data_IF_559725352008
#
_entry.id   IF_559725352008
#
_cell.length_a   1.000
_cell.length_b   1.000
_cell.length_c   1.000
_cell.angle_alpha   90.00
_cell.angle_beta   90.00
_cell.angle_gamma   90.00
#
_symmetry.space_group_name_H-M   'P 1'
#
loop_
_entity.id
_entity.type
_entity.pdbx_description
1 polymer ?
#
# COMPACT_ATOMS: atom_id res chain seq x y z
N UNK A 1 1.72 -37.64 3.73
CA UNK A 1 1.29 -36.18 2.35
C UNK A 1 1.07 -35.16 3.14
N UNK A 2 1.89 -34.24 3.17
CA UNK A 2 2.75 -32.70 3.48
C UNK A 2 1.54 -32.09 3.60
N UNK A 3 0.45 -31.88 4.55
CA UNK A 3 -0.46 -30.45 4.03
C UNK A 3 0.80 -29.18 4.34
N UNK A 4 0.54 -28.59 3.39
CA UNK A 4 1.59 -27.49 3.25
C UNK A 4 -0.05 -26.29 4.11
N UNK A 5 0.10 -25.92 4.83
CA UNK A 5 -0.75 -24.92 5.68
C UNK A 5 -0.28 -23.91 4.26
N UNK A 6 -1.22 -23.55 3.23
CA UNK A 6 -1.48 -22.33 2.41
C UNK A 6 -1.66 -21.29 3.18
N UNK A 7 -0.01 -20.52 3.57
CA UNK A 7 0.05 -19.38 4.61
C UNK A 7 -0.59 -18.47 3.72
N UNK A 8 -1.70 -17.83 3.69
CA UNK A 8 -2.31 -16.65 2.62
C UNK A 8 -1.33 -15.62 3.32
N UNK A 9 -1.31 -14.92 1.72
CA UNK A 9 -0.10 -13.44 1.80
C UNK A 9 -1.10 -12.57 2.52
N UNK A 10 -0.61 -12.08 3.18
CA UNK A 10 -1.43 -10.82 3.78
C UNK A 10 -0.70 -9.40 2.78
N UNK A 11 -1.64 -8.93 2.03
CA UNK A 11 -1.55 -7.72 1.53
C UNK A 11 -2.20 -6.62 1.56
N UNK A 12 -1.85 -5.22 2.17
CA UNK A 12 -2.45 -4.08 2.73
C UNK A 12 -2.11 -2.90 1.53
N UNK A 13 -3.23 -2.79 0.67
CA UNK A 13 -2.66 -1.55 0.00
C UNK A 13 -3.05 -0.54 0.69
N UNK A 14 -2.11 0.74 0.32
CA UNK A 14 -2.94 2.00 0.88
C UNK A 14 -3.34 3.03 -0.29
N UNK A 15 -4.22 3.76 0.15
CA UNK A 15 -4.90 4.57 -1.11
C UNK A 15 -5.44 6.01 -0.14
N UNK A 16 -5.15 7.00 -1.34
CA UNK A 16 -6.19 8.08 -0.82
C UNK A 16 -7.65 8.25 -0.89
N UNK A 17 -8.28 8.44 -0.06
CA UNK A 17 -9.70 8.57 -0.19
C UNK A 17 -10.07 9.52 -1.50
N UNK A 18 -9.92 10.74 -1.49
CA UNK A 18 -9.95 11.47 -2.46
C UNK A 18 -9.52 11.29 -3.92
N UNK A 19 -8.61 10.43 -4.03
CA UNK A 19 -8.40 9.88 -5.23
C UNK A 19 -9.28 9.02 -6.16
N UNK A 20 -10.18 8.19 -5.04
CA UNK A 20 -11.06 7.25 -5.39
C UNK A 20 -12.07 8.03 -6.31
N UNK A 21 -12.71 7.27 -7.40
CA UNK A 21 -13.51 7.82 -8.25
C UNK A 21 -15.29 8.12 -7.42
N UNK A 22 -15.75 9.21 -7.57
CA UNK A 22 -17.00 9.32 -6.56
C UNK A 22 -17.66 7.72 -6.49
N UNK A 23 -18.42 7.01 -7.72
CA UNK A 23 -18.80 6.10 -7.57
C UNK A 23 -18.45 5.12 -6.80
N UNK A 24 -17.14 4.55 -6.53
CA UNK A 24 -16.07 4.03 -5.66
C UNK A 24 -16.32 4.84 -3.95
N UNK A 25 -16.05 5.84 -3.97
CA UNK A 25 -16.73 6.78 -2.23
C UNK A 25 -18.22 6.52 -2.10
N UNK A 26 -18.64 6.54 -3.08
CA UNK A 26 -20.26 6.72 -2.71
C UNK A 26 -21.16 4.61 -2.28
N UNK A 27 -20.51 4.05 -3.02
CA UNK A 27 -20.25 2.53 -2.47
C UNK A 27 -19.99 2.41 -1.50
N UNK A 28 -18.75 2.86 -1.01
CA UNK A 28 -17.94 2.69 0.48
C UNK A 28 -18.76 3.32 1.14
N UNK A 29 -19.49 4.63 1.21
CA UNK A 29 -20.02 5.31 2.35
C UNK A 29 -21.29 4.76 2.49
N UNK A 30 -22.47 4.30 1.52
CA UNK A 30 -23.02 3.73 1.49
C UNK A 30 -22.72 1.92 2.84
N UNK A 31 -22.02 1.39 2.71
CA UNK A 31 -21.37 0.61 3.14
C UNK A 31 -21.59 0.68 4.47
N UNK A 32 -20.33 1.81 4.92
CA UNK A 32 -19.86 2.32 6.39
C UNK A 32 -21.27 2.58 6.94
N UNK A 33 -21.89 3.33 6.34
CA UNK A 33 -23.39 3.58 6.93
C UNK A 33 -24.21 2.98 7.14
N UNK A 34 -24.61 1.79 6.36
CA UNK A 34 -25.16 -0.03 7.00
C UNK A 34 -24.92 -0.28 8.11
N UNK A 35 -23.27 -0.21 8.25
CA UNK A 35 -22.91 -0.94 9.17
C UNK A 35 -22.70 0.02 10.50
N UNK A 36 -23.05 1.34 10.73
CA UNK A 36 -22.94 1.94 11.67
C UNK A 36 -24.35 2.04 12.05
N UNK A 37 -25.41 1.49 11.33
CA UNK A 37 -26.92 1.65 11.79
C UNK A 37 -27.04 0.06 12.16
N UNK A 38 -26.61 -0.97 12.22
CA UNK A 38 -26.01 -2.36 12.58
C UNK A 38 -24.97 -3.09 13.52
N UNK A 39 -24.73 -2.15 14.11
CA UNK A 39 -23.53 -2.34 15.56
C UNK A 39 -24.37 -3.62 16.47
N UNK A 40 -24.24 -4.17 15.98
CA UNK A 40 -24.21 -5.33 17.51
C UNK A 40 -22.72 -5.67 17.51
N UNK A 41 -22.04 -5.89 18.58
CA UNK A 41 -20.43 -6.14 19.14
C UNK A 41 -19.77 -7.17 18.33
N UNK A 42 -20.43 -7.84 17.63
CA UNK A 42 -20.52 -9.24 17.01
C UNK A 42 -19.93 -9.16 14.97
N UNK A 43 -19.53 -8.20 14.83
CA UNK A 43 -18.89 -7.71 13.69
C UNK A 43 -18.07 -9.07 12.97
N UNK A 44 -18.76 -9.80 11.76
CA UNK A 44 -17.55 -11.20 11.31
C UNK A 44 -16.75 -10.70 10.36
N UNK A 45 -16.25 -11.23 10.26
CA UNK A 45 -14.89 -11.13 9.05
C UNK A 45 -15.33 -10.79 7.63
N UNK A 46 -16.45 -11.71 7.61
CA UNK A 46 -17.38 -11.65 6.01
C UNK A 46 -17.43 -9.47 5.98
N UNK A 47 -18.04 -8.96 7.18
CA UNK A 47 -18.43 -7.77 6.89
C UNK A 47 -17.72 -6.46 6.55
N UNK A 48 -16.10 -7.13 6.59
CA UNK A 48 -15.05 -6.20 6.04
C UNK A 48 -14.80 -6.35 4.56
N UNK A 49 -15.27 -7.55 3.89
CA UNK A 49 -15.37 -7.79 2.34
C UNK A 49 -15.54 -6.85 2.02
N UNK A 50 -15.25 -5.96 0.70
CA UNK A 50 -15.54 -5.28 -0.04
C UNK A 50 -15.56 -6.20 -1.42
N UNK A 51 -17.18 -6.05 -1.71
CA UNK A 51 -18.02 -6.08 -2.92
C UNK A 51 -17.15 -6.35 -3.90
N UNK A 52 -16.81 -7.90 -4.84
CA UNK A 52 -16.04 -7.79 -5.79
C UNK A 52 -16.39 -6.61 -7.15
N UNK A 53 -17.53 -6.40 -7.19
CA UNK A 53 -18.69 -6.05 -7.83
C UNK A 53 -17.82 -4.30 -7.67
N UNK A 54 -17.35 -3.51 -6.96
CA UNK A 54 -16.17 -2.21 -6.23
C UNK A 54 -14.97 -2.79 -7.62
N UNK A 55 -14.50 -3.48 -7.23
CA UNK A 55 -13.36 -3.75 -7.86
C UNK A 55 -13.32 -3.81 -9.30
N UNK A 56 -14.21 -4.34 -10.19
CA UNK A 56 -14.17 -4.73 -11.81
C UNK A 56 -14.57 -3.16 -12.73
N UNK A 57 -14.84 -2.04 -12.52
CA UNK A 57 -15.40 -0.75 -13.24
C UNK A 57 -14.21 -0.69 -13.72
N UNK A 58 -14.21 -0.32 -15.05
CA UNK A 58 -13.19 0.05 -16.27
C UNK A 58 -12.73 1.29 -15.77
N UNK A 59 -12.94 2.21 -15.29
CA UNK A 59 -12.30 3.59 -15.27
C UNK A 59 -12.00 3.90 -14.08
N UNK A 60 -10.80 4.72 -14.27
CA UNK A 60 -9.89 5.30 -13.29
C UNK A 60 -9.67 4.62 -12.08
N UNK A 61 -8.10 4.32 -11.11
CA UNK A 61 -8.10 4.24 -10.33
C UNK A 61 -8.91 3.38 -9.36
N UNK A 62 -9.36 2.15 -9.67
CA UNK A 62 -10.04 1.42 -8.66
C UNK A 62 -9.38 0.43 -7.74
N UNK A 63 -9.78 0.28 -6.55
CA UNK A 63 -8.83 -0.40 -5.39
C UNK A 63 -8.77 -1.77 -6.07
N UNK A 64 -7.65 -2.12 -5.68
CA UNK A 64 -6.95 -3.12 -6.27
C UNK A 64 -7.56 -4.35 -5.74
N UNK A 65 -8.07 -5.09 -6.67
CA UNK A 65 -9.08 -6.50 -6.15
C UNK A 65 -7.99 -7.48 -5.31
N UNK A 66 -6.74 -7.88 -5.70
CA UNK A 66 -6.12 -9.15 -5.06
C UNK A 66 -5.11 -8.07 -3.87
N UNK A 67 -5.24 -7.40 -3.12
CA UNK A 67 -5.06 -6.65 -1.57
C UNK A 67 -6.04 -7.53 -0.74
N UNK A 68 -5.58 -8.10 0.63
CA UNK A 68 -6.31 -9.10 1.68
C UNK A 68 -6.81 -7.75 2.28
N UNK A 69 -6.34 -6.18 2.39
CA UNK A 69 -6.35 -5.10 3.27
C UNK A 69 -6.52 -3.94 2.50
N UNK A 70 -7.01 -3.25 2.65
CA UNK A 70 -6.83 -1.36 2.13
C UNK A 70 -6.88 -0.50 3.31
N UNK A 71 -5.96 0.53 3.44
CA UNK A 71 -6.23 1.25 4.10
C UNK A 71 -6.13 2.62 3.41
N UNK A 72 -7.47 3.57 3.89
CA UNK A 72 -7.88 4.68 2.94
C UNK A 72 -7.73 5.87 3.78
N UNK A 73 -6.55 6.75 3.31
CA UNK A 73 -6.27 8.04 4.59
C UNK A 73 -7.65 9.34 3.39
N UNK A 74 -7.62 10.59 4.58
CA UNK A 74 -8.39 11.00 3.99
C UNK A 74 -7.84 12.47 4.34
N UNK A 75 -7.89 13.13 3.72
CA UNK A 75 -7.30 14.65 3.88
C UNK A 75 -7.40 15.98 3.96
N UNK A 76 -9.07 15.57 3.47
CA UNK A 76 -10.42 16.73 2.86
C UNK A 76 -10.29 16.92 1.65
N UNK A 77 -9.31 16.11 0.61
CA UNK A 77 -8.76 17.04 -0.34
C UNK A 77 -9.32 15.86 -1.46
N UNK A 78 -9.71 16.13 -2.82
CA UNK A 78 -9.95 15.20 -3.71
C UNK A 78 -9.33 14.81 -4.43
N UNK A 79 -7.96 16.02 -4.42
CA UNK A 79 -6.76 15.18 -5.25
C UNK A 79 -5.24 15.07 -4.76
N UNK A 80 -4.33 14.69 -5.62
CA UNK A 80 -3.52 14.72 -5.30
C UNK A 80 -2.51 13.38 -4.89
N UNK A 81 -1.35 13.24 -4.89
CA UNK A 81 -0.71 11.93 -4.00
C UNK A 81 0.09 12.41 -2.39
N UNK A 82 -0.51 11.68 -1.72
CA UNK A 82 0.40 11.54 -0.46
C UNK A 82 1.12 10.33 0.16
N UNK A 83 0.58 8.88 -1.16
CA UNK A 83 1.04 7.94 -0.55
C UNK A 83 2.46 7.65 -0.26
N UNK A 84 3.17 8.30 -0.92
CA UNK A 84 4.76 8.17 0.13
C UNK A 84 4.95 7.87 1.41
N UNK A 85 4.55 9.25 1.40
CA UNK A 85 4.32 9.88 2.83
C UNK A 85 3.51 8.85 4.34
N UNK A 86 2.17 8.61 3.86
CA UNK A 86 1.72 8.40 4.46
C UNK A 86 2.18 6.44 4.60
N UNK A 87 3.11 5.70 3.47
CA UNK A 87 3.07 4.80 3.48
C UNK A 87 5.02 4.74 4.53
N UNK A 88 5.86 5.70 4.69
CA UNK A 88 6.29 5.90 5.31
C UNK A 88 5.96 6.16 7.04
N UNK A 89 4.69 6.88 7.88
CA UNK A 89 4.48 6.69 8.96
C UNK A 89 4.06 5.26 9.02
N UNK A 90 3.64 4.90 8.39
CA UNK A 90 2.88 3.08 8.03
C UNK A 90 4.18 2.31 9.65
N UNK A 91 5.19 2.63 8.13
CA UNK A 91 6.09 1.54 8.38
C UNK A 91 6.77 2.10 9.74
N UNK A 92 6.96 3.21 10.13
CA UNK A 92 7.71 3.91 11.02
C UNK A 92 6.80 3.35 12.43
N UNK A 93 5.21 3.58 12.43
CA UNK A 93 4.76 3.00 13.63
C UNK A 93 4.44 1.64 13.74
N UNK A 94 4.91 0.43 12.39
CA UNK A 94 5.07 -0.90 12.66
C UNK A 94 6.67 -1.23 13.12
N UNK A 95 7.06 -0.39 12.52
CA UNK A 95 8.65 -0.62 13.41
C UNK A 95 8.88 -0.49 14.95
N UNK A 96 8.10 0.63 15.26
CA UNK A 96 8.48 1.25 16.49
C UNK A 96 7.79 0.33 17.76
N UNK A 97 6.98 -0.50 17.22
CA UNK A 97 6.35 -1.31 18.61
C UNK A 97 7.21 -2.44 19.09
N UNK A 98 6.68 -2.57 20.55
CA UNK A 98 7.39 -3.85 21.16
C UNK A 98 8.00 -4.56 20.54
N UNK A 99 7.41 -5.17 19.61
CA UNK A 99 7.90 -6.64 18.93
C UNK A 99 8.47 -5.71 17.80
N UNK A 100 9.63 -5.38 17.76
CA UNK A 100 10.19 -4.74 16.41
C UNK A 100 10.14 -5.41 15.00
N UNK A 101 9.23 -5.08 14.14
CA UNK A 101 9.21 -5.22 12.89
C UNK A 101 10.22 -5.19 11.91
N UNK A 102 10.88 -5.73 11.11
CA UNK A 102 11.79 -5.29 10.44
C UNK A 102 11.32 -5.07 9.00
N UNK A 103 10.98 -3.74 8.35
CA UNK A 103 10.76 -3.71 7.43
C UNK A 103 12.05 -3.63 5.92
N UNK A 104 11.72 -4.26 4.36
CA UNK A 104 12.18 -3.83 3.19
C UNK A 104 11.28 -3.01 2.73
N UNK A 105 12.01 -2.05 1.96
CA UNK A 105 11.31 -1.32 0.83
C UNK A 105 12.01 -2.27 -0.92
N UNK A 106 10.85 -2.72 -1.31
CA UNK A 106 11.53 -3.12 -2.91
C UNK A 106 11.29 -2.01 -4.01
N UNK A 107 12.10 -1.83 -5.04
CA UNK A 107 11.67 -0.80 -6.25
C UNK A 107 11.97 -1.88 -7.43
N UNK A 108 10.80 -1.52 -7.76
CA UNK A 108 10.72 -2.37 -9.52
C UNK A 108 11.41 -1.26 -10.59
N UNK A 109 9.84 -0.15 -10.14
CA UNK A 109 9.79 0.70 -11.09
C UNK A 109 9.84 2.06 -10.38
N UNK A 110 10.12 3.24 -11.11
CA UNK A 110 9.91 4.26 -10.32
C UNK A 110 10.12 5.80 -10.98
N UNK A 111 9.41 6.63 -10.46
CA UNK A 111 9.24 8.51 -11.08
C UNK A 111 10.91 8.95 -9.99
N UNK A 112 10.73 9.86 -10.34
CA UNK A 112 11.52 11.06 -9.85
C UNK A 112 11.41 11.05 -8.30
N UNK A 113 10.23 10.93 -7.80
CA UNK A 113 9.96 11.01 -6.88
C UNK A 113 10.20 9.85 -5.50
N UNK A 114 10.43 8.41 -6.51
CA UNK A 114 11.01 7.43 -6.40
C UNK A 114 12.48 7.52 -4.98
N UNK A 115 13.46 8.98 -5.55
CA UNK A 115 13.87 9.07 -4.95
C UNK A 115 14.27 9.50 -3.44
N UNK A 116 12.95 10.17 -3.37
CA UNK A 116 12.43 10.82 -2.07
C UNK A 116 11.92 9.50 -1.02
N UNK A 117 11.63 8.88 -1.76
CA UNK A 117 10.94 7.18 -0.89
C UNK A 117 12.61 6.84 -0.45
N UNK A 118 13.26 6.49 -1.10
CA UNK A 118 14.54 5.51 -1.29
C UNK A 118 15.36 6.54 -0.09
N UNK A 119 15.48 7.92 -0.08
CA UNK A 119 16.70 8.47 0.71
C UNK A 119 15.54 8.49 2.18
N UNK A 120 14.58 8.62 2.14
CA UNK A 120 13.68 8.74 3.79
C UNK A 120 13.93 7.35 4.33
N UNK A 121 13.92 6.21 3.72
CA UNK A 121 14.08 4.84 3.89
C UNK A 121 15.27 4.88 4.35
N UNK A 122 16.59 5.01 3.69
CA UNK A 122 17.91 4.73 3.94
C UNK A 122 18.29 5.61 5.10
N UNK A 123 18.10 6.96 5.49
CA UNK A 123 17.88 7.46 6.64
C UNK A 123 17.10 7.13 7.78
N UNK A 124 15.98 6.76 7.78
CA UNK A 124 15.49 5.41 8.73
C UNK A 124 16.65 4.11 9.12
N UNK A 125 17.09 3.76 8.35
CA UNK A 125 17.95 2.84 8.33
C UNK A 125 17.50 0.98 7.71
N UNK A 126 16.41 1.71 7.17
CA UNK A 126 15.98 0.39 6.22
C UNK A 126 16.54 -0.14 5.18
N UNK A 127 16.18 -1.37 4.66
CA UNK A 127 17.21 -1.59 3.62
C UNK A 127 16.33 -1.98 2.64
N UNK A 128 16.95 -1.14 1.31
CA UNK A 128 16.61 -0.99 -0.07
C UNK A 128 16.87 -2.18 -0.80
N UNK A 129 15.92 -2.68 -1.63
CA UNK A 129 16.54 -3.36 -2.47
C UNK A 129 15.73 -2.75 -4.11
N UNK A 130 16.62 -2.86 -5.22
CA UNK A 130 16.68 -2.45 -6.37
C UNK A 130 16.51 -3.80 -7.13
N UNK A 131 15.58 -3.78 -8.13
CA UNK A 131 15.23 -4.89 -9.27
C UNK A 131 16.36 -4.56 -10.28
N UNK A 132 16.95 -4.70 -10.41
CA UNK A 132 17.54 -4.52 -12.13
C UNK A 132 16.71 -4.83 -13.75
N UNK A 133 17.28 -3.88 -14.18
CA UNK A 133 16.15 -4.17 -15.42
C UNK A 133 15.00 -3.91 -15.53
N UNK A 134 13.90 -3.55 -14.30
CA UNK A 134 12.75 -3.76 -14.11
C UNK A 134 12.18 -2.04 -14.05
N UNK A 135 12.86 -0.99 -14.86
CA UNK A 135 12.88 0.00 -15.22
C UNK A 135 12.97 1.38 -14.84
N UNK A 136 12.87 2.27 -15.47
CA UNK A 136 12.87 4.04 -15.09
C UNK A 136 14.08 3.83 -13.69
N UNK A 137 13.64 4.52 -13.35
CA UNK A 137 14.23 4.53 -11.94
C UNK A 137 14.84 3.44 -11.21
N UNK A 138 14.15 2.48 -11.12
CA UNK A 138 15.59 1.65 -10.84
C UNK A 138 16.55 1.13 -11.75
N UNK A 139 16.91 0.66 -12.75
CA UNK A 139 17.72 0.57 -14.03
C UNK A 139 18.61 1.67 -13.46
N UNK A 140 18.08 3.20 -13.24
CA UNK A 140 19.66 4.06 -13.16
C UNK A 140 19.96 4.13 -11.70
N UNK A 141 19.73 3.18 -10.80
CA UNK A 141 20.20 3.23 -9.66
C UNK A 141 20.63 2.09 -9.82
N UNK A 142 20.71 0.90 -10.32
CA UNK A 142 21.40 -0.07 -10.47
C UNK A 142 22.63 -0.12 -11.34
N UNK A 143 22.45 0.84 -12.42
CA UNK A 143 24.14 1.48 -13.35
C UNK A 143 24.51 2.42 -12.78
N UNK A 144 24.32 2.95 -11.10
CA UNK A 144 24.86 4.07 -10.93
C UNK A 144 25.91 3.22 -9.33
N UNK A 145 25.05 1.97 -9.09
CA UNK A 145 25.67 1.58 -7.95
C UNK A 145 26.98 0.26 -8.34
N UNK A 146 26.57 -0.21 -9.79
CA UNK A 146 27.26 -1.45 -10.22
C UNK A 146 28.81 -0.65 -10.40
N UNK A 147 28.66 1.02 -11.32
CA UNK A 147 29.81 1.75 -11.56
C UNK A 147 30.52 2.47 -9.87
N UNK A 148 29.42 2.44 -8.80
CA UNK A 148 30.29 2.41 -7.90
C UNK A 148 30.08 1.17 -6.57
N UNK A 149 30.80 0.21 -6.56
CA UNK A 149 30.36 -1.17 -5.78
C UNK A 149 30.79 -0.73 -4.61
N UNK A 150 31.73 -0.15 -4.05
CA UNK A 150 32.40 0.40 -2.70
C UNK A 150 31.28 1.65 -2.07
N UNK A 151 30.31 2.13 -2.40
CA UNK A 151 29.14 3.35 -1.80
C UNK A 151 29.02 2.80 -0.29
#
# INVERSE_FOLDING_TARGET
>A
MLNRLSKDIVSIGLTKWGTLTPRTRDLLSEKFTQQENGITDDANEEDYKFPREILTTTDTQTIEPHHTYMLLFDDGELDGYIGDQQRLKFVQEASNNENKCYAVTVIVEGGINTLDVILNDLEDNRPVVIIDGSGRMADVLSDLLEQNPDG
#
